data_IF_407146552519
#
_entry.id   IF_407146552519
#
_cell.length_a   1.000
_cell.length_b   1.000
_cell.length_c   1.000
_cell.angle_alpha   90.00
_cell.angle_beta   90.00
_cell.angle_gamma   90.00
#
_symmetry.space_group_name_H-M   'P 1'
#
loop_
_entity.id
_entity.type
_entity.pdbx_description
1 polymer ?
#
# COMPACT_ATOMS: atom_id res chain seq x y z
N UNK A 1 15.97 -21.70 8.96
CA UNK A 1 14.60 -22.42 9.75
C UNK A 1 14.00 -20.88 10.01
N UNK A 2 14.51 -19.88 10.54
CA UNK A 2 13.76 -18.47 10.60
C UNK A 2 12.79 -17.57 9.97
N UNK A 3 12.72 -18.26 8.73
CA UNK A 3 11.58 -17.59 7.87
C UNK A 3 10.46 -18.15 7.91
N UNK A 4 10.76 -19.77 8.05
CA UNK A 4 9.35 -20.73 7.84
C UNK A 4 8.60 -20.88 9.03
N UNK A 5 9.36 -20.15 10.34
CA UNK A 5 8.66 -20.40 11.94
C UNK A 5 8.28 -19.26 11.81
N UNK A 6 8.16 -17.92 11.27
CA UNK A 6 7.38 -16.72 11.27
C UNK A 6 6.42 -16.71 10.18
N UNK A 7 6.13 -17.53 9.80
CA UNK A 7 4.58 -17.38 8.70
C UNK A 7 5.04 -16.84 7.68
N UNK A 8 6.08 -16.25 7.50
CA UNK A 8 6.64 -15.44 5.63
C UNK A 8 6.47 -16.97 4.96
N UNK A 9 5.71 -17.02 4.10
CA UNK A 9 5.06 -17.71 2.99
C UNK A 9 6.17 -17.45 1.59
N UNK A 10 6.51 -16.11 1.58
CA UNK A 10 7.32 -15.22 0.64
C UNK A 10 9.09 -15.40 1.00
N UNK A 11 9.60 -16.30 0.30
CA UNK A 11 11.01 -16.22 0.64
C UNK A 11 11.40 -14.63 0.68
N UNK A 12 12.38 -13.97 1.13
CA UNK A 12 12.98 -12.66 1.13
C UNK A 12 13.53 -12.48 -0.08
N UNK A 13 13.60 -11.37 -1.06
CA UNK A 13 13.46 -11.04 -2.47
C UNK A 13 14.78 -10.83 -2.57
N UNK A 14 15.91 -10.65 -1.49
CA UNK A 14 17.34 -10.84 -1.28
C UNK A 14 17.85 -11.56 0.25
N UNK A 15 18.97 -12.69 -0.34
CA UNK A 15 19.75 -13.63 0.93
C UNK A 15 19.82 -12.10 2.24
N UNK A 16 20.40 -13.00 3.60
CA UNK A 16 20.90 -11.73 4.11
C UNK A 16 22.37 -11.38 3.85
N UNK A 17 22.99 -12.45 3.42
CA UNK A 17 24.28 -11.57 2.89
C UNK A 17 24.04 -9.78 2.15
N UNK A 18 23.07 -10.83 0.51
CA UNK A 18 22.99 -9.40 -0.26
C UNK A 18 22.59 -7.97 0.46
N UNK A 19 21.22 -8.11 1.85
CA UNK A 19 21.02 -7.82 2.71
C UNK A 19 22.00 -6.44 2.92
N UNK A 20 22.99 -7.26 3.63
CA UNK A 20 24.16 -6.78 4.45
C UNK A 20 24.61 -5.54 3.63
N UNK A 21 25.25 -6.23 2.81
CA UNK A 21 25.99 -5.56 1.67
C UNK A 21 25.52 -4.54 0.90
N UNK A 22 24.06 -4.29 0.54
CA UNK A 22 22.93 -3.18 0.33
C UNK A 22 23.16 -2.06 1.33
N UNK A 23 23.34 -2.78 2.92
CA UNK A 23 23.20 -1.74 3.67
C UNK A 23 24.58 -1.12 3.89
N UNK A 24 25.62 -1.59 3.62
CA UNK A 24 27.13 -1.26 3.73
C UNK A 24 27.46 -0.40 2.21
N UNK A 25 26.64 -0.34 1.31
CA UNK A 25 26.91 0.09 0.10
C UNK A 25 26.34 1.67 0.08
N UNK A 26 25.28 2.07 1.04
CA UNK A 26 23.91 3.20 1.34
C UNK A 26 25.25 4.15 2.06
N UNK A 27 26.32 3.67 2.29
CA UNK A 27 27.00 5.45 2.72
C UNK A 27 27.35 6.07 4.19
N UNK A 28 27.21 5.35 5.19
CA UNK A 28 26.77 6.45 6.56
C UNK A 28 26.00 6.28 7.84
N UNK A 29 25.98 5.92 8.83
CA UNK A 29 26.94 5.43 9.39
C UNK A 29 26.66 5.19 11.01
N UNK A 30 27.94 4.23 11.69
CA UNK A 30 27.56 4.12 13.60
C UNK A 30 27.13 3.02 14.05
N UNK A 31 28.23 1.85 13.90
CA UNK A 31 27.61 0.89 15.19
C UNK A 31 28.15 0.53 16.63
N UNK A 32 27.19 -0.32 17.25
CA UNK A 32 27.47 -1.15 18.61
C UNK A 32 27.19 0.26 19.74
N UNK A 33 25.91 -0.06 20.35
CA UNK A 33 25.67 0.64 21.90
C UNK A 33 24.14 0.38 22.38
N UNK A 34 24.42 -0.44 23.13
CA UNK A 34 23.38 -1.10 24.08
C UNK A 34 23.03 -0.59 25.14
N UNK A 35 21.49 -0.61 25.27
CA UNK A 35 20.54 -0.51 26.26
C UNK A 35 20.10 1.09 26.17
N UNK A 36 18.92 0.99 26.35
CA UNK A 36 18.29 2.53 26.91
C UNK A 36 17.08 2.39 26.31
N UNK A 37 15.79 2.07 27.05
CA UNK A 37 14.36 2.45 26.39
C UNK A 37 13.81 4.16 25.79
N UNK A 38 13.13 4.17 26.02
CA UNK A 38 11.96 5.36 25.56
C UNK A 38 11.83 5.57 24.67
N UNK A 39 9.87 6.25 24.30
CA UNK A 39 8.68 5.94 23.27
C UNK A 39 9.10 7.31 22.77
N UNK A 40 7.76 7.71 21.77
CA UNK A 40 7.77 8.48 21.10
C UNK A 40 8.32 8.88 19.78
N UNK A 41 7.56 8.62 18.66
CA UNK A 41 6.49 9.30 18.58
C UNK A 41 6.62 10.48 17.35
N UNK A 42 6.08 10.47 16.20
CA UNK A 42 5.79 11.23 15.39
C UNK A 42 6.72 11.95 13.95
N UNK A 43 6.00 11.73 13.08
CA UNK A 43 6.13 12.60 11.44
C UNK A 43 6.97 11.66 10.87
N UNK A 44 5.99 10.91 10.15
CA UNK A 44 6.41 10.70 8.46
C UNK A 44 6.52 11.84 7.85
N UNK A 45 6.94 13.01 7.64
CA UNK A 45 6.56 14.30 6.72
C UNK A 45 6.65 13.07 5.53
N UNK A 46 5.57 13.65 5.03
CA UNK A 46 4.35 13.55 3.89
C UNK A 46 5.01 15.09 3.53
N UNK A 47 5.72 15.00 2.10
CA UNK A 47 5.97 15.97 1.39
C UNK A 47 5.08 16.79 1.30
N UNK A 48 4.97 18.27 1.57
CA UNK A 48 4.30 19.19 1.23
C UNK A 48 4.78 19.72 -0.10
N UNK A 49 4.41 19.59 -0.87
CA UNK A 49 4.23 20.34 -2.44
C UNK A 49 5.20 20.41 -3.32
N UNK A 50 4.34 20.19 -4.14
CA UNK A 50 5.43 20.66 -5.89
C UNK A 50 5.58 19.03 -6.49
N UNK A 51 5.02 18.78 -7.44
CA UNK A 51 3.63 19.33 -8.77
C UNK A 51 4.59 18.45 -9.75
N UNK A 52 3.13 17.33 -10.06
CA UNK A 52 3.26 16.37 -11.09
C UNK A 52 2.01 16.28 -11.50
N UNK A 53 0.95 16.80 -12.55
CA UNK A 53 0.14 16.19 -13.47
C UNK A 53 -0.93 15.02 -12.99
N UNK A 54 -1.72 15.15 -11.72
CA UNK A 54 -2.88 14.68 -11.51
C UNK A 54 -3.71 15.47 -12.70
N UNK A 55 -3.67 14.85 -13.97
CA UNK A 55 -4.75 14.99 -14.82
C UNK A 55 -6.73 15.06 -14.21
N UNK A 56 -6.55 15.78 -14.24
CA UNK A 56 -8.77 15.96 -13.87
C UNK A 56 -8.84 14.40 -14.30
N UNK A 57 -9.23 13.68 -12.99
CA UNK A 57 -9.85 12.54 -13.34
C UNK A 57 -11.25 12.85 -13.80
N UNK A 58 -11.56 11.65 -15.07
CA UNK A 58 -12.67 11.96 -15.71
C UNK A 58 -13.45 11.03 -14.77
N UNK A 59 -15.18 11.81 -14.09
CA UNK A 59 -15.83 10.73 -13.31
C UNK A 59 -16.53 10.35 -14.39
N UNK A 60 -16.93 9.14 -14.42
CA UNK A 60 -18.26 8.23 -14.76
C UNK A 60 -19.16 7.77 -14.54
N UNK A 61 -20.27 8.36 -14.39
CA UNK A 61 -21.49 8.19 -13.93
C UNK A 61 -22.20 6.87 -14.37
N UNK A 62 -22.28 6.31 -13.53
CA UNK A 62 -22.92 4.35 -13.70
C UNK A 62 -23.75 3.98 -12.35
N UNK A 63 -24.40 3.02 -12.99
CA UNK A 63 -26.11 2.24 -12.00
C UNK A 63 -25.25 1.35 -11.50
N UNK A 64 -25.41 1.30 -10.05
CA UNK A 64 -24.23 0.27 -9.47
C UNK A 64 -25.47 -0.80 -9.53
N UNK A 65 -24.99 -2.40 -9.54
CA UNK A 65 -25.13 -3.33 -9.81
C UNK A 65 -26.28 -4.06 -8.84
N UNK A 66 -26.12 -3.63 -7.58
CA UNK A 66 -26.58 -4.24 -6.12
C UNK A 66 -27.99 -2.91 -6.04
N UNK A 67 -27.83 -1.65 -6.01
CA UNK A 67 -28.67 -0.92 -5.50
C UNK A 67 -29.61 -0.22 -6.60
N UNK A 68 -29.18 -0.16 -7.59
CA UNK A 68 -29.60 0.32 -8.89
C UNK A 68 -29.41 1.90 -8.19
N UNK A 69 -28.67 2.87 -7.65
CA UNK A 69 -28.37 3.71 -7.83
C UNK A 69 -27.62 4.25 -8.50
N UNK A 70 -27.72 5.77 -9.27
CA UNK A 70 -25.94 6.21 -9.77
C UNK A 70 -25.45 6.55 -9.17
N UNK A 71 -24.35 5.95 -9.08
CA UNK A 71 -22.87 6.73 -8.80
C UNK A 71 -21.77 7.28 -9.57
N UNK A 72 -20.81 7.73 -9.41
CA UNK A 72 -19.77 8.34 -10.43
C UNK A 72 -18.26 7.57 -9.59
N UNK A 73 -18.04 6.97 -10.44
CA UNK A 73 -16.45 5.94 -10.64
C UNK A 73 -15.22 6.99 -11.18
N UNK A 74 -14.01 6.71 -11.19
CA UNK A 74 -12.69 7.39 -11.51
C UNK A 74 -12.13 6.45 -13.09
N UNK A 75 -13.23 5.51 -13.00
CA UNK A 75 -12.73 4.46 -13.76
C UNK A 75 -13.59 4.29 -15.46
N UNK A 76 -13.51 3.75 -16.23
CA UNK A 76 -14.40 3.61 -17.44
C UNK A 76 -14.89 2.10 -16.95
N UNK A 77 -16.54 1.83 -17.33
CA UNK A 77 -16.73 1.05 -16.72
C UNK A 77 -16.71 -0.22 -18.54
N UNK A 78 -16.57 -1.23 -17.78
CA UNK A 78 -16.36 -2.54 -18.76
C UNK A 78 -17.17 -3.35 -19.07
N UNK A 79 -17.84 -3.74 -20.26
CA UNK A 79 -18.72 -4.88 -20.35
C UNK A 79 -18.23 -6.23 -20.00
N UNK A 80 -18.42 -6.58 -18.37
CA UNK A 80 -17.83 -7.57 -17.55
C UNK A 80 -17.71 -8.17 -16.29
N UNK A 81 -17.56 -6.59 -15.61
CA UNK A 81 -17.30 -6.49 -14.27
C UNK A 81 -18.25 -5.64 -14.01
N UNK A 82 -19.18 -5.92 -12.54
CA UNK A 82 -20.44 -5.05 -12.10
C UNK A 82 -19.46 -3.42 -11.28
N UNK A 83 -20.40 -3.26 -11.71
CA UNK A 83 -19.66 -1.53 -10.63
C UNK A 83 -20.92 -1.17 -9.78
N UNK A 84 -20.31 -0.49 -8.60
CA UNK A 84 -20.42 -0.90 -7.04
C UNK A 84 -20.78 0.55 -7.21
N UNK A 85 -21.66 1.04 -5.84
CA UNK A 85 -21.62 2.73 -5.11
C UNK A 85 -20.56 2.19 -3.61
N UNK A 86 -19.96 3.35 -3.30
CA UNK A 86 -19.12 3.13 -2.37
C UNK A 86 -19.74 2.19 -1.63
N UNK A 87 -20.90 2.40 -0.81
CA UNK A 87 -21.36 1.54 -0.20
C UNK A 87 -21.50 0.14 -0.01
N UNK A 88 -22.01 -0.20 -1.36
CA UNK A 88 -22.16 -1.81 -1.96
C UNK A 88 -20.81 -2.46 -1.92
N UNK A 89 -19.69 -1.46 -2.72
CA UNK A 89 -18.10 -1.94 -2.79
C UNK A 89 -17.67 -2.59 -1.62
N UNK A 90 -17.72 -2.16 -0.24
CA UNK A 90 -17.40 -2.31 0.84
C UNK A 90 -17.96 -3.79 1.45
N UNK A 91 -18.73 -3.96 1.35
CA UNK A 91 -19.83 -5.80 1.16
C UNK A 91 -18.90 -6.40 0.32
N UNK A 92 -19.11 -6.32 -0.98
CA UNK A 92 -18.16 -7.23 -2.15
C UNK A 92 -16.74 -7.35 -1.80
N UNK A 93 -15.69 -6.34 -0.80
CA UNK A 93 -14.52 -6.35 -0.73
C UNK A 93 -14.11 -7.47 -0.52
N UNK A 94 -13.33 -8.31 -0.91
CA UNK A 94 -12.27 -9.58 -1.05
C UNK A 94 -11.50 -9.14 0.97
N UNK A 95 -11.53 -10.14 1.55
CA UNK A 95 -10.84 -10.05 2.79
C UNK A 95 -9.26 -10.02 2.32
N UNK A 96 -8.48 -8.89 3.21
CA UNK A 96 -7.44 -8.53 3.14
C UNK A 96 -6.43 -9.66 3.71
N UNK A 97 -6.01 -10.50 3.51
CA UNK A 97 -5.05 -11.42 3.56
C UNK A 97 -3.79 -10.65 4.22
#
# INVERSE_FOLDING_TARGET
QFYAERGLTNPPGRCPDCRAAAKSSRGGGGGYGNRGGGGGGGGGGYGSRGGGGGGEREMFTVTCADCGRETQVPFRPTSGRPVYCNDCFQNHRPARY
#
